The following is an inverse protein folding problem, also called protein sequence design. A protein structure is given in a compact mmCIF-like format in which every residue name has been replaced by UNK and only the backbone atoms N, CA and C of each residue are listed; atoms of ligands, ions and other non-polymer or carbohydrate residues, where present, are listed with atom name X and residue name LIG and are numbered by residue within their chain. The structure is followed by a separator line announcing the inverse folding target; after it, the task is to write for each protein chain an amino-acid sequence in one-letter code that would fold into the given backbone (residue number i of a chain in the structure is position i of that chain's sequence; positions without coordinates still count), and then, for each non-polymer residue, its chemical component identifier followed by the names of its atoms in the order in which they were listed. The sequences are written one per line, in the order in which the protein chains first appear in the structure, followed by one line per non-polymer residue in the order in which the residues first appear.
data_IF_786187933011
#
_entry.id   IF_786187933011
#
_cell.length_a   1.000
_cell.length_b   1.000
_cell.length_c   1.000
_cell.angle_alpha   90.00
_cell.angle_beta   90.00
_cell.angle_gamma   90.00
#
_symmetry.space_group_name_H-M   'P 1'
#
loop_
_entity.id
_entity.type
_entity.pdbx_description
1 polymer ?
#
# COMPACT_ATOMS: atom_id res chain seq x y z
N UNK A 1 34.82 -4.48 -29.78
CA UNK A 1 34.93 -4.77 -28.54
C UNK A 1 34.73 -4.09 -27.37
N UNK A 2 35.88 -2.89 -27.26
CA UNK A 2 35.69 -2.23 -26.10
C UNK A 2 33.89 -2.00 -25.69
N UNK A 3 32.99 -1.34 -26.34
CA UNK A 3 31.76 -0.93 -26.27
C UNK A 3 31.00 -2.13 -26.06
N UNK A 4 31.21 -3.37 -26.35
CA UNK A 4 30.33 -4.37 -25.85
C UNK A 4 30.95 -4.40 -24.71
N UNK A 5 32.12 -4.56 -23.95
CA UNK A 5 32.86 -4.89 -23.11
C UNK A 5 31.96 -3.73 -21.27
N UNK A 6 31.97 -2.56 -21.94
CA UNK A 6 31.03 -1.47 -21.33
C UNK A 6 29.95 -2.04 -21.10
N UNK A 7 29.11 -2.36 -21.72
CA UNK A 7 27.55 -2.75 -21.74
C UNK A 7 27.48 -3.61 -21.19
N UNK A 8 27.74 -4.88 -20.92
CA UNK A 8 28.06 -5.76 -20.33
C UNK A 8 28.15 -5.77 -18.82
N UNK A 9 29.53 -5.03 -18.46
CA UNK A 9 29.75 -4.44 -17.02
C UNK A 9 28.80 -3.54 -16.45
N UNK A 10 27.81 -2.80 -17.63
CA UNK A 10 26.80 -1.58 -16.80
C UNK A 10 25.79 -2.91 -16.49
N UNK A 11 25.39 -3.90 -17.31
CA UNK A 11 24.16 -4.76 -16.72
C UNK A 11 24.81 -5.43 -15.62
N UNK A 12 25.81 -5.85 -15.60
CA UNK A 12 26.01 -7.08 -13.83
C UNK A 12 25.99 -5.72 -13.18
N UNK A 13 26.24 -4.38 -13.10
CA UNK A 13 26.10 -3.39 -12.17
C UNK A 13 24.59 -2.97 -11.82
N UNK A 14 24.16 -2.66 -12.73
CA UNK A 14 22.14 -2.55 -12.55
C UNK A 14 21.84 -4.22 -12.21
N UNK A 15 21.80 -5.20 -12.88
CA UNK A 15 21.61 -6.54 -11.73
C UNK A 15 21.97 -6.51 -10.49
N UNK A 16 23.18 -6.21 -9.91
CA UNK A 16 23.91 -5.90 -8.38
C UNK A 16 22.75 -4.77 -7.82
N UNK A 17 22.42 -3.46 -8.32
CA UNK A 17 21.38 -2.60 -8.16
C UNK A 17 20.31 -2.98 -7.88
N UNK A 18 19.53 -3.55 -8.58
CA UNK A 18 17.95 -4.55 -8.72
C UNK A 18 18.26 -5.15 -7.49
N UNK A 19 19.29 -6.67 -7.45
CA UNK A 19 19.01 -6.94 -6.64
C UNK A 19 19.10 -6.44 -4.91
N UNK A 20 20.15 -5.42 -4.70
CA UNK A 20 20.11 -5.11 -3.53
C UNK A 20 19.18 -4.15 -3.19
N UNK A 21 18.12 -3.30 -4.45
CA UNK A 21 17.30 -2.51 -4.05
C UNK A 21 16.30 -3.38 -3.45
N UNK A 22 15.93 -4.23 -3.98
CA UNK A 22 14.44 -5.26 -4.02
C UNK A 22 15.01 -5.83 -2.68
N UNK A 23 15.67 -6.91 -2.51
CA UNK A 23 15.77 -6.93 -1.36
C UNK A 23 15.38 -6.38 0.13
N UNK A 24 16.74 -5.21 0.15
CA UNK A 24 15.88 -3.85 1.38
C UNK A 24 14.77 -3.36 1.12
N UNK A 25 14.21 -3.24 -0.07
CA UNK A 25 13.00 -2.49 -0.29
C UNK A 25 11.79 -3.61 0.32
N UNK A 26 12.29 -4.96 -0.18
CA UNK A 26 11.20 -5.37 0.59
C UNK A 26 11.32 -5.84 1.97
N UNK A 27 12.47 -5.97 2.53
CA UNK A 27 12.82 -6.08 4.04
C UNK A 27 12.47 -4.62 4.96
N UNK A 28 12.46 -3.45 4.29
CA UNK A 28 11.88 -2.20 4.85
C UNK A 28 10.97 -1.69 4.95
N UNK A 29 9.71 -2.61 4.17
CA UNK A 29 8.60 -2.43 3.43
C UNK A 29 8.61 -0.88 2.41
N UNK A 30 9.21 -0.70 1.66
CA UNK A 30 9.98 0.89 0.74
C UNK A 30 8.99 1.00 -0.31
N UNK A 31 8.30 1.08 -0.86
CA UNK A 31 8.06 1.62 -1.89
C UNK A 31 8.94 2.08 -3.24
N UNK A 32 9.54 3.11 -2.68
CA UNK A 32 10.93 3.94 -3.19
C UNK A 32 12.46 3.34 -3.42
N UNK A 33 12.34 2.39 -2.80
CA UNK A 33 13.35 1.18 -2.87
C UNK A 33 12.99 0.57 -3.80
N UNK A 34 11.92 -0.02 -3.31
CA UNK A 34 11.21 -1.30 -5.03
C UNK A 34 10.72 -0.55 -6.20
N UNK A 35 10.73 0.90 -6.16
CA UNK A 35 10.83 1.86 -7.57
C UNK A 35 12.07 1.65 -8.06
N UNK A 36 13.10 2.10 -7.41
CA UNK A 36 14.59 2.27 -7.84
C UNK A 36 14.80 0.66 -8.03
N UNK A 37 14.66 -0.30 -7.73
CA UNK A 37 14.69 -2.01 -8.07
C UNK A 37 14.31 -2.26 -9.68
N UNK A 38 12.97 -1.31 -9.78
CA UNK A 38 12.38 -1.81 -11.13
C UNK A 38 13.01 -1.07 -12.39
N UNK A 39 13.50 0.14 -11.22
CA UNK A 39 14.04 0.99 -12.45
C UNK A 39 15.36 0.58 -12.94
N UNK A 40 15.97 -0.15 -12.42
CA UNK A 40 17.74 -0.98 -12.62
C UNK A 40 16.91 -1.92 -13.42
N UNK A 41 16.38 -2.78 -13.00
CA UNK A 41 15.70 -3.79 -14.03
C UNK A 41 15.46 -3.86 -15.78
N UNK A 42 14.72 -2.50 -15.46
CA UNK A 42 14.20 -1.75 -17.35
C UNK A 42 15.54 -1.32 -17.66
N UNK A 43 16.36 -0.75 -16.99
CA UNK A 43 17.47 -0.73 -17.54
C UNK A 43 18.57 -1.78 -18.11
N UNK A 44 18.82 -2.48 -17.14
CA UNK A 44 19.33 -4.22 -17.56
C UNK A 44 18.55 -4.65 -18.83
N UNK A 45 17.27 -4.84 -18.97
CA UNK A 45 16.71 -5.28 -20.19
C UNK A 45 17.47 -4.40 -21.24
N UNK A 46 17.04 -2.68 -21.29
CA UNK A 46 17.17 -2.18 -22.13
C UNK A 46 18.47 -2.38 -23.12
N UNK A 47 19.28 -2.37 -22.23
CA UNK A 47 21.02 -2.22 -22.03
C UNK A 47 21.15 -3.82 -22.78
N UNK A 48 20.61 -5.10 -22.23
CA UNK A 48 21.13 -6.38 -22.84
C UNK A 48 20.14 -6.65 -24.19
N UNK A 49 19.04 -5.77 -24.70
CA UNK A 49 18.27 -5.48 -25.95
C UNK A 49 19.66 -5.08 -27.20
N UNK A 50 19.72 -3.83 -26.39
CA UNK A 50 21.24 -3.32 -27.44
C UNK A 50 22.03 -4.19 -27.69
N UNK A 51 22.57 -4.51 -26.45
CA UNK A 51 24.01 -5.87 -26.69
C UNK A 51 23.68 -6.72 -27.40
N UNK A 52 22.46 -7.18 -27.59
CA UNK A 52 22.20 -8.18 -28.45
C UNK A 52 22.16 -8.09 -29.69
N UNK A 53 21.32 -6.88 -30.19
CA UNK A 53 21.12 -6.17 -31.41
C UNK A 53 22.80 -5.55 -32.08
N UNK A 54 23.61 -5.27 -31.13
CA UNK A 54 25.15 -5.49 -31.33
C UNK A 54 25.72 -6.58 -31.96
N UNK A 55 25.34 -7.56 -31.20
CA UNK A 55 25.78 -8.74 -31.44
C UNK A 55 25.17 -9.92 -32.47
N UNK A 56 23.91 -9.76 -32.78
CA UNK A 56 23.35 -10.24 -33.87
C UNK A 56 23.76 -9.05 -35.55
N UNK A 57 24.17 -7.80 -35.37
CA UNK A 57 24.83 -7.26 -36.91
C UNK A 57 25.91 -7.50 -36.76
N UNK A 58 26.59 -7.80 -35.89
CA UNK A 58 28.29 -7.83 -36.27
C UNK A 58 28.05 -9.52 -36.49
N UNK A 59 27.42 -11.02 -36.02
CA UNK A 59 27.34 -11.84 -36.77
C UNK A 59 26.78 -12.36 -38.16
N UNK A 60 25.84 -11.83 -38.28
CA UNK A 60 24.78 -11.91 -39.64
C UNK A 60 24.92 -10.64 -40.52
N UNK A 61 25.33 -9.30 -40.10
CA UNK A 61 25.15 -8.23 -40.81
C UNK A 61 23.44 -7.36 -41.04
N UNK A 62 22.69 -8.16 -40.49
CA UNK A 62 21.21 -7.95 -40.15
C UNK A 62 21.19 -6.65 -39.26
N UNK A 63 20.71 -5.65 -40.13
CA UNK A 63 20.36 -4.28 -38.90
C UNK A 63 19.08 -4.94 -38.04
N UNK A 64 19.08 -5.06 -37.14
CA UNK A 64 17.84 -5.18 -36.42
C UNK A 64 17.47 -3.96 -34.76
N UNK A 65 18.56 -2.88 -34.98
CA UNK A 65 18.54 -2.15 -34.17
C UNK A 65 17.17 -1.40 -34.41
N UNK A 66 16.59 -1.24 -35.34
CA UNK A 66 15.10 -0.17 -35.11
C UNK A 66 14.45 -0.60 -34.54
N UNK A 67 14.13 -2.66 -34.67
CA UNK A 67 13.24 -3.31 -33.95
C UNK A 67 13.24 -3.46 -32.84
N UNK A 68 14.44 -3.48 -32.24
CA UNK A 68 15.25 -3.87 -31.01
C UNK A 68 15.17 -2.57 -29.87
N UNK A 69 15.20 -1.17 -30.81
CA UNK A 69 15.45 0.31 -30.06
C UNK A 69 13.70 0.19 -29.33
N UNK A 70 12.66 -0.06 -31.02
CA UNK A 70 11.33 0.11 -30.78
C UNK A 70 10.61 -0.75 -29.40
N UNK A 71 11.05 -2.05 -29.79
CA UNK A 71 10.86 -2.63 -28.02
C UNK A 71 11.24 -2.43 -27.18
N UNK A 72 12.38 -1.66 -26.95
CA UNK A 72 12.43 -1.02 -25.41
C UNK A 72 11.78 -0.05 -25.59
N UNK A 73 11.58 0.51 -26.36
CA UNK A 73 11.07 2.40 -26.12
C UNK A 73 9.60 1.80 -25.35
N UNK A 74 8.59 0.74 -26.07
CA UNK A 74 7.41 0.49 -25.55
C UNK A 74 7.37 0.05 -24.20
N UNK A 75 8.56 -0.74 -24.05
CA UNK A 75 9.12 -1.41 -22.34
C UNK A 75 9.10 -0.35 -21.37
N UNK A 76 10.16 0.44 -21.71
CA UNK A 76 10.45 1.93 -21.29
C UNK A 76 9.02 2.48 -20.79
N UNK A 77 8.32 2.76 -21.55
CA UNK A 77 6.85 3.70 -21.98
C UNK A 77 6.25 2.73 -20.72
N UNK A 78 5.77 1.97 -20.86
CA UNK A 78 5.15 1.08 -20.20
C UNK A 78 5.33 0.90 -18.90
N UNK A 79 7.00 0.78 -18.32
CA UNK A 79 7.24 0.64 -17.08
C UNK A 79 7.46 2.09 -16.30
N UNK A 80 7.65 3.07 -17.16
CA UNK A 80 7.57 4.56 -16.84
C UNK A 80 6.07 4.81 -16.19
N UNK A 81 5.09 4.60 -17.09
CA UNK A 81 3.73 5.06 -16.67
C UNK A 81 3.60 3.87 -15.48
N UNK A 82 3.70 2.68 -15.12
CA UNK A 82 3.66 2.24 -14.35
C UNK A 82 4.13 2.89 -12.90
N UNK A 83 5.24 3.07 -12.91
CA UNK A 83 6.51 3.29 -11.92
C UNK A 83 5.40 5.11 -11.28
N UNK A 84 4.91 5.59 -12.25
CA UNK A 84 4.21 6.94 -11.85
C UNK A 84 2.99 6.57 -11.46
N UNK A 85 2.17 5.13 -11.21
CA UNK A 85 0.56 5.13 -10.84
C UNK A 85 1.23 4.75 -9.91
N UNK A 86 2.52 3.63 -9.49
CA UNK A 86 2.61 2.86 -8.24
C UNK A 86 3.05 4.25 -7.31
N UNK A 87 3.54 5.28 -7.72
CA UNK A 87 4.35 5.87 -6.32
C UNK A 87 3.12 7.14 -6.45
N UNK A 88 1.53 7.37 -7.14
CA UNK A 88 0.85 8.82 -7.19
C UNK A 88 0.01 7.83 -6.28
N UNK A 89 -0.66 6.46 -6.72
CA UNK A 89 -1.44 5.36 -5.76
C UNK A 89 -1.73 6.19 -4.17
N UNK A 90 -0.29 5.35 -3.57
CA UNK A 90 0.11 6.04 -1.61
C UNK A 90 -0.66 7.18 -1.63
N UNK A 91 -0.07 8.24 -2.93
CA UNK A 91 -0.69 9.99 -2.20
C UNK A 91 -2.33 10.46 -2.96
N UNK A 92 -2.66 10.04 -3.40
CA UNK A 92 -4.05 9.77 -3.72
C UNK A 92 -5.00 9.16 -2.96
N UNK A 93 -4.45 8.19 -2.03
CA UNK A 93 -5.56 7.46 -1.23
C UNK A 93 -5.82 5.98 -1.66
N UNK A 94 -4.42 5.15 -1.69
CA UNK A 94 -4.80 3.71 -1.87
C UNK A 94 -5.73 2.53 -0.76
N UNK A 95 -6.96 2.11 -1.33
CA UNK A 95 -7.61 1.18 -0.59
C UNK A 95 -6.53 0.29 0.33
N UNK A 96 -6.86 0.56 1.89
CA UNK A 96 -6.00 -0.28 2.65
C UNK A 96 -5.67 -1.93 2.60
N UNK A 97 -4.62 -2.52 3.13
CA UNK A 97 -5.10 -3.53 2.93
C UNK A 97 -6.54 -4.28 3.96
N UNK A 98 -6.81 -5.27 3.23
CA UNK A 98 -7.98 -5.36 4.09
C UNK A 98 -7.82 -6.58 5.21
N UNK A 99 -6.79 -7.09 5.18
CA UNK A 99 -6.05 -7.72 6.46
C UNK A 99 -6.06 -6.75 7.83
N UNK A 100 -5.17 -5.51 7.63
CA UNK A 100 -4.81 -4.43 7.68
C UNK A 100 -6.60 -3.83 8.73
N UNK A 101 -7.53 -3.75 7.64
CA UNK A 101 -8.95 -3.37 8.74
C UNK A 101 -9.16 -4.37 9.28
N UNK A 102 -9.15 -5.32 9.01
CA UNK A 102 -9.84 -6.55 10.25
C UNK A 102 -8.85 -6.22 11.29
N UNK A 103 -7.47 -6.64 11.17
CA UNK A 103 -6.82 -5.92 12.57
C UNK A 103 -7.36 -5.22 13.68
N UNK A 104 -7.56 -4.24 13.01
CA UNK A 104 -8.16 -2.66 13.38
C UNK A 104 -9.13 -3.08 14.16
N UNK A 105 -10.64 -3.97 13.34
CA UNK A 105 -11.50 -4.12 13.64
C UNK A 105 -11.58 -5.13 14.90
N UNK A 106 -11.01 -6.01 14.35
CA UNK A 106 -10.86 -7.04 16.01
C UNK A 106 -10.20 -6.46 17.39
N UNK A 107 -9.13 -5.30 17.25
CA UNK A 107 -8.94 -4.91 18.57
C UNK A 107 -9.90 -4.10 19.29
N UNK A 108 -10.64 -2.84 18.15
CA UNK A 108 -11.27 -2.08 18.85
C UNK A 108 -12.50 -2.59 19.15
N UNK A 109 -13.17 -3.62 18.63
CA UNK A 109 -14.45 -4.45 18.93
C UNK A 109 -14.26 -5.32 20.07
N UNK A 110 -13.10 -5.10 20.43
CA UNK A 110 -12.53 -6.44 21.85
C UNK A 110 -13.29 -5.64 22.79
N UNK A 111 -13.30 -4.24 22.66
CA UNK A 111 -13.35 -3.65 24.09
C UNK A 111 -15.34 -3.78 24.49
N UNK A 112 -15.53 -3.76 25.76
CA UNK A 112 -16.83 -4.21 26.44
C UNK A 112 -17.78 -3.19 25.74
N UNK A 113 -17.58 -1.69 26.07
CA UNK A 113 -18.06 -0.54 25.43
C UNK A 113 -18.46 -0.41 23.96
N UNK A 114 -17.70 -1.05 23.16
CA UNK A 114 -17.83 -0.02 21.94
C UNK A 114 -19.36 -1.23 20.91
N UNK A 115 -19.65 -0.36 20.82
CA UNK A 115 -21.02 -0.99 19.65
C UNK A 115 -20.74 -1.03 18.08
N UNK A 116 -19.81 -0.13 17.78
CA UNK A 116 -19.86 0.08 16.23
C UNK A 116 -18.86 0.73 16.40
N UNK A 117 -18.24 0.27 14.68
CA UNK A 117 -16.91 1.14 14.13
C UNK A 117 -17.26 1.48 12.95
N UNK A 118 -17.24 2.68 12.49
CA UNK A 118 -17.88 3.55 10.72
C UNK A 118 -16.50 4.96 10.42
N UNK A 119 -16.83 4.90 9.20
CA UNK A 119 -15.86 6.15 8.97
C UNK A 119 -14.32 6.06 9.31
N UNK A 120 -13.76 4.70 8.74
CA UNK A 120 -12.55 3.91 9.39
C UNK A 120 -11.86 4.50 7.38
N UNK A 121 -11.23 5.69 8.19
CA UNK A 121 -10.13 6.38 7.24
C UNK A 121 -8.28 5.85 7.26
N UNK A 122 -7.81 5.13 6.48
CA UNK A 122 -6.07 5.09 6.80
C UNK A 122 -5.18 5.50 5.92
N UNK A 123 -4.36 6.54 6.56
CA UNK A 123 -3.66 6.84 5.65
C UNK A 123 -1.93 6.31 5.68
N UNK A 124 -1.26 6.38 4.75
CA UNK A 124 -0.01 5.34 4.48
C UNK A 124 0.78 6.49 4.34
N UNK A 125 1.41 6.81 4.79
CA UNK A 125 2.90 7.83 4.65
C UNK A 125 4.05 7.19 4.45
N UNK A 126 3.75 5.88 4.41
CA UNK A 126 5.30 4.78 3.87
C UNK A 126 5.35 4.09 5.62
N UNK A 127 6.96 3.00 5.45
CA UNK A 127 7.13 2.76 6.76
C UNK A 127 7.02 3.70 7.96
N UNK A 128 6.32 2.37 8.78
CA UNK A 128 6.35 2.89 9.96
C UNK A 128 5.47 4.30 10.53
N UNK A 129 5.02 4.72 9.08
CA UNK A 129 4.39 6.05 9.51
C UNK A 129 2.58 5.98 8.97
N UNK A 130 1.86 4.99 9.50
CA UNK A 130 0.28 5.01 9.08
C UNK A 130 -0.29 5.98 10.34
N UNK A 131 -1.40 6.16 9.65
CA UNK A 131 -1.93 7.43 10.64
C UNK A 131 -3.62 6.99 9.98
N UNK A 132 -4.44 6.39 11.33
CA UNK A 132 -6.05 6.21 11.17
C UNK A 132 -6.81 7.35 12.11
N UNK A 133 -8.08 7.10 11.42
CA UNK A 133 -9.14 8.05 11.89
C UNK A 133 -10.20 7.13 11.88
N UNK A 134 -11.07 6.81 12.82
CA UNK A 134 -12.23 5.97 12.94
C UNK A 134 -13.03 6.97 13.87
N UNK A 135 -14.25 6.54 13.80
CA UNK A 135 -15.90 6.66 14.96
C UNK A 135 -16.02 5.82 15.59
N UNK A 136 -15.84 5.77 16.93
CA UNK A 136 -16.54 5.00 17.59
C UNK A 136 -17.97 5.00 18.12
N UNK A 137 -19.09 3.83 18.33
CA UNK A 137 -19.88 3.92 18.70
C UNK A 137 -20.18 3.57 20.12
N UNK A 138 -19.83 4.58 21.07
CA UNK A 138 -20.11 4.05 22.70
C UNK A 138 -21.68 4.58 23.16
N UNK A 139 -21.94 4.03 24.32
CA UNK A 139 -23.28 4.11 25.06
C UNK A 139 -23.44 5.50 25.47
N UNK A 140 -24.38 6.38 25.20
CA UNK A 140 -24.80 8.00 25.14
C UNK A 140 -24.64 8.26 27.11
N UNK A 141 -25.42 7.77 27.86
CA UNK A 141 -25.68 7.54 29.24
C UNK A 141 -24.18 7.20 30.20
N UNK A 142 -22.83 6.56 29.37
CA UNK A 142 -21.66 6.12 30.53
C UNK A 142 -21.13 7.50 30.42
N UNK A 143 -19.97 7.34 31.67
CA UNK A 143 -19.56 8.82 31.99
C UNK A 143 -18.56 8.91 31.10
N UNK A 144 -18.28 9.97 30.64
CA UNK A 144 -17.50 10.62 29.34
C UNK A 144 -15.75 10.52 30.05
N UNK A 145 -15.98 10.70 31.06
CA UNK A 145 -14.16 10.26 31.68
C UNK A 145 -13.95 9.18 31.84
N UNK A 146 -14.73 8.05 31.92
CA UNK A 146 -14.57 6.78 31.87
C UNK A 146 -14.20 6.30 30.12
N UNK A 147 -15.20 6.65 28.95
CA UNK A 147 -15.41 5.98 27.43
C UNK A 147 -14.10 7.40 27.25
N UNK A 148 -13.53 7.96 27.82
CA UNK A 148 -11.86 8.54 27.02
C UNK A 148 -10.63 8.15 27.58
N UNK A 149 -10.86 7.45 29.03
CA UNK A 149 -9.83 6.65 28.88
C UNK A 149 -9.79 5.32 28.24
N UNK A 150 -10.66 4.59 28.07
CA UNK A 150 -10.91 4.01 27.06
C UNK A 150 -10.58 3.90 25.85
N UNK A 151 -10.89 4.96 25.51
CA UNK A 151 -10.33 5.01 23.86
C UNK A 151 -8.84 5.50 23.62
N UNK A 152 -8.35 6.58 24.95
CA UNK A 152 -7.08 6.25 25.31
C UNK A 152 -6.30 4.94 25.30
N UNK A 153 -6.86 4.07 25.51
CA UNK A 153 -5.98 2.69 25.73
C UNK A 153 -6.34 2.00 24.28
N UNK A 154 -7.62 2.26 23.69
CA UNK A 154 -7.24 1.91 22.40
C UNK A 154 -6.60 1.89 21.46
N UNK A 155 -6.48 3.70 21.65
CA UNK A 155 -5.41 4.37 20.66
C UNK A 155 -4.21 4.05 20.84
N UNK A 156 -3.48 3.55 22.08
CA UNK A 156 -2.56 2.97 22.58
C UNK A 156 -2.22 1.34 22.14
N UNK A 157 -3.22 0.59 22.29
CA UNK A 157 -3.59 -0.96 21.83
C UNK A 157 -2.58 -0.54 20.57
N UNK A 158 -3.27 -0.17 19.49
CA UNK A 158 -3.28 0.24 18.31
C UNK A 158 -2.18 0.14 17.66
N UNK A 159 -0.95 1.04 18.05
CA UNK A 159 0.03 1.87 18.08
C UNK A 159 1.34 0.44 18.89
N UNK A 160 1.01 -0.26 19.75
CA UNK A 160 1.72 -1.20 19.89
C UNK A 160 1.48 -2.48 19.24
N UNK A 161 0.56 -2.85 18.69
CA UNK A 161 -0.07 -4.04 18.26
C UNK A 161 0.54 -3.75 16.48
N UNK A 162 0.01 -2.40 15.71
CA UNK A 162 -0.10 -2.28 14.72
C UNK A 162 0.49 -1.89 13.88
N UNK A 163 1.39 -0.47 14.72
CA UNK A 163 2.01 0.62 14.67
C UNK A 163 1.96 1.75 13.79
N UNK A 164 0.30 1.99 14.12
CA UNK A 164 -0.35 3.17 13.58
C UNK A 164 -0.83 3.86 14.76
N UNK A 165 -0.49 5.41 14.56
CA UNK A 165 -1.24 6.51 14.99
C UNK A 165 -2.72 6.56 14.76
N UNK A 166 -3.67 6.36 15.87
CA UNK A 166 -5.02 6.25 15.90
C UNK A 166 -5.54 7.40 16.64
N UNK A 167 -6.58 7.90 15.88
CA UNK A 167 -6.94 8.93 16.47
C UNK A 167 -8.89 8.85 15.94
N UNK A 168 -9.74 8.66 17.40
CA UNK A 168 -10.66 7.95 17.31
C UNK A 168 -12.04 8.79 17.95
N UNK A 169 -12.72 9.41 16.91
CA UNK A 169 -13.98 10.00 17.02
C UNK A 169 -14.84 9.08 18.26
N UNK A 170 -15.53 9.91 19.36
CA UNK A 170 -16.66 9.28 19.98
C UNK A 170 -17.92 9.72 19.47
N UNK A 171 -18.65 8.51 18.99
CA UNK A 171 -19.93 9.06 19.11
C UNK A 171 -20.93 8.44 19.86
N UNK A 172 -21.89 9.14 20.91
CA UNK A 172 -22.50 8.62 22.00
C UNK A 172 -23.56 7.56 21.09
N UNK A 173 -24.12 6.58 21.84
CA UNK A 173 -25.47 5.81 20.81
C UNK A 173 -26.50 6.06 22.03
N UNK A 174 -27.48 6.02 21.77
CA UNK A 174 -29.25 5.66 22.73
C UNK A 174 -29.20 4.32 22.54
N UNK A 175 -28.56 3.59 23.89
CA UNK A 175 -28.47 2.17 23.56
C UNK A 175 -29.84 1.57 24.36
N UNK A 176 -30.35 2.34 25.28
CA UNK A 176 -31.48 2.70 26.02
C UNK A 176 -33.41 2.71 25.32
N UNK A 177 -33.27 3.16 24.70
CA UNK A 177 -34.64 3.37 23.74
C UNK A 177 -35.11 2.02 22.73
N UNK A 178 -36.32 1.93 23.36
CA UNK A 178 -37.19 0.35 22.77
C UNK A 178 -37.77 1.11 21.32
N UNK A 179 -38.13 2.10 20.83
CA UNK A 179 -38.39 2.29 19.64
C UNK A 179 -37.05 2.58 18.89
N UNK A 180 -35.99 2.84 18.95
CA UNK A 180 -34.67 2.92 17.96
C UNK A 180 -34.71 1.32 18.01
N UNK A 181 -34.53 0.83 18.66
CA UNK A 181 -34.34 -0.66 18.61
C UNK A 181 -35.25 -1.67 17.54
N UNK A 182 -36.38 -0.88 17.84
CA UNK A 182 -37.18 -1.22 17.03
C UNK A 182 -37.37 -1.45 15.09
N UNK A 183 -37.17 0.02 15.33
CA UNK A 183 -36.66 0.23 13.68
C UNK A 183 -35.03 0.00 13.35
N UNK A 184 -34.07 0.00 14.07
CA UNK A 184 -32.92 -0.86 13.85
C UNK A 184 -33.36 -2.58 13.05
N UNK A 185 -34.19 -3.48 13.91
CA UNK A 185 -34.58 -4.52 13.66
C UNK A 185 -35.27 -4.62 12.37
N UNK A 186 -36.55 -3.65 12.31
CA UNK A 186 -37.68 -3.44 10.74
C UNK A 186 -36.04 -3.29 9.68
N UNK A 187 -34.90 -2.26 9.76
CA UNK A 187 -33.82 -2.17 8.90
C UNK A 187 -33.10 -3.01 8.24
N UNK A 188 -32.36 -3.90 9.34
CA UNK A 188 -31.45 -4.96 9.28
C UNK A 188 -32.74 -6.36 8.89
N UNK A 189 -34.08 -6.51 8.97
CA UNK A 189 -34.97 -7.32 8.17
C UNK A 189 -35.09 -6.94 6.87
N UNK A 190 -35.02 -5.95 6.43
CA UNK A 190 -35.09 -5.07 5.41
C UNK A 190 -34.38 -5.39 4.38
N UNK A 191 -32.74 -4.99 5.04
CA UNK A 191 -31.34 -4.92 4.17
C UNK A 191 -31.07 -6.66 3.86
N UNK A 192 -31.86 -7.90 5.05
CA UNK A 192 -31.73 -9.14 4.25
C UNK A 192 -32.50 -9.41 3.22
N UNK A 193 -33.36 -9.20 3.37
CA UNK A 193 -34.39 -9.26 1.68
C UNK A 193 -33.79 -8.62 0.49
N UNK A 194 -32.67 -7.85 0.77
CA UNK A 194 -32.04 -7.29 -0.34
C UNK A 194 -31.11 -8.35 -1.28
#
# INVERSE_FOLDING_TARGET
LLAMGILVCSILVKIYMYCYNHYIGKKLDSDAMQATAMDSLSDTIATSVVLAAMTIMRLTSINVDGFGGLLVAIFILYAGIKAVKDTMDPLLGKAPDQTFVREIRAIVMSHPKVHGIHDLIVHDYGPGRRMITLHLEVPGDEDVFQLHDMIDHIERELDQKLGCEAVIHMDPIETNNAAIAQIQQQVEQKVLEI
#
